data_IF_899241039997
#
_entry.id   IF_899241039997
#
_cell.length_a   1.000
_cell.length_b   1.000
_cell.length_c   1.000
_cell.angle_alpha   90.00
_cell.angle_beta   90.00
_cell.angle_gamma   90.00
#
_symmetry.space_group_name_H-M   'P 1'
#
loop_
_entity.id
_entity.type
_entity.pdbx_description
1 polymer ?
#
# COMPACT_ATOMS: atom_id res chain seq x y z
N UNK A 1 3.27 -13.77 15.81
CA UNK A 1 3.05 -12.68 14.50
C UNK A 1 2.20 -13.71 13.70
N UNK A 2 1.11 -12.81 13.05
CA UNK A 2 0.39 -13.24 11.92
C UNK A 2 0.35 -12.27 11.13
N UNK A 3 0.97 -12.96 9.53
CA UNK A 3 0.72 -11.88 8.65
C UNK A 3 -0.41 -12.40 7.76
N UNK A 4 -1.23 -11.31 7.25
CA UNK A 4 -2.26 -11.50 6.78
C UNK A 4 -2.27 -10.96 5.87
N UNK A 5 -2.55 -11.23 4.42
CA UNK A 5 -3.02 -10.53 3.05
C UNK A 5 -4.42 -9.63 3.33
N UNK A 6 -4.25 -8.63 3.30
CA UNK A 6 -5.78 -7.75 3.79
C UNK A 6 -6.38 -7.78 2.23
N UNK A 7 -5.45 -7.47 0.84
CA UNK A 7 -5.86 -7.60 -0.47
C UNK A 7 -4.77 -7.11 -1.44
N UNK A 8 -4.91 -7.62 -2.81
CA UNK A 8 -4.14 -6.89 -4.42
C UNK A 8 -5.02 -6.11 -4.75
N UNK A 9 -4.55 -5.18 -5.63
CA UNK A 9 -5.12 -4.51 -6.34
C UNK A 9 -4.63 -4.30 -7.79
N UNK A 10 -4.71 -4.02 -8.84
CA UNK A 10 -3.92 -3.52 -10.52
C UNK A 10 -4.66 -3.05 -10.74
N UNK A 11 -4.19 -1.35 -10.75
CA UNK A 11 -4.53 0.20 -11.23
C UNK A 11 -3.87 1.17 -11.60
N UNK A 12 -3.71 1.57 -12.53
CA UNK A 12 -2.93 2.82 -12.80
C UNK A 12 -2.84 3.61 -11.74
N UNK A 13 -1.74 3.86 -11.00
CA UNK A 13 -1.40 5.12 -10.12
C UNK A 13 -0.72 5.93 -9.87
N UNK A 14 -0.01 5.77 -11.06
CA UNK A 14 1.22 7.17 -10.95
C UNK A 14 0.27 8.20 -12.59
N UNK A 15 -0.40 7.64 -13.39
CA UNK A 15 -0.97 8.30 -14.46
C UNK A 15 0.02 8.39 -16.24
N UNK A 16 0.41 6.74 -15.76
CA UNK A 16 1.35 6.62 -17.20
C UNK A 16 0.54 5.44 -17.84
N UNK A 17 -0.53 5.08 -17.82
CA UNK A 17 -1.42 4.23 -18.60
C UNK A 17 -1.49 3.24 -18.49
N UNK A 18 -0.01 2.19 -17.81
CA UNK A 18 0.02 1.10 -17.32
C UNK A 18 -0.25 0.46 -16.08
N UNK A 19 -0.43 -0.57 -15.89
CA UNK A 19 -1.20 -1.37 -14.47
C UNK A 19 0.03 -1.26 -13.43
N UNK A 20 -0.19 -0.64 -12.38
CA UNK A 20 0.77 -0.84 -11.15
C UNK A 20 0.23 -1.92 -10.24
N UNK A 21 0.42 -2.55 -9.29
CA UNK A 21 0.31 -3.32 -8.42
C UNK A 21 0.07 -2.98 -6.89
N UNK A 22 -1.11 -2.80 -5.90
CA UNK A 22 -0.68 -2.39 -4.47
C UNK A 22 -1.22 -3.77 -4.17
N UNK A 23 -0.26 -3.78 -2.84
CA UNK A 23 -0.53 -4.83 -1.83
C UNK A 23 -1.17 -4.17 -0.56
N UNK A 24 -2.42 -4.60 0.08
CA UNK A 24 -2.24 -4.24 1.26
C UNK A 24 -1.87 -5.54 2.66
N UNK A 25 -1.50 -4.90 3.57
CA UNK A 25 -1.32 -6.43 4.68
C UNK A 25 -1.75 -5.77 5.78
N UNK A 26 -1.62 -6.67 6.92
CA UNK A 26 -1.05 -6.75 8.41
C UNK A 26 -0.16 -7.51 9.14
N UNK A 27 0.31 -7.16 9.93
CA UNK A 27 0.96 -7.84 10.94
C UNK A 27 0.57 -7.59 12.43
N UNK A 28 0.14 -8.96 12.52
CA UNK A 28 -0.33 -8.85 14.32
C UNK A 28 0.70 -9.81 15.63
N UNK A 29 1.18 -8.82 16.41
CA UNK A 29 1.78 -9.18 17.51
C UNK A 29 1.71 -8.88 18.74
N UNK A 30 1.86 -9.30 19.87
CA UNK A 30 1.52 -8.69 21.26
C UNK A 30 2.87 -7.57 21.45
N UNK A 31 1.87 -6.85 21.76
CA UNK A 31 3.10 -5.58 22.35
C UNK A 31 3.63 -6.00 23.69
N UNK A 32 4.14 -4.42 24.22
CA UNK A 32 4.87 -4.95 25.53
C UNK A 32 4.70 -5.12 26.44
N UNK A 33 3.26 -4.04 26.84
CA UNK A 33 2.28 -5.21 27.55
C UNK A 33 1.65 -5.93 28.04
N UNK A 34 1.99 -6.86 26.71
CA UNK A 34 1.15 -7.82 26.38
C UNK A 34 -0.25 -7.80 25.36
N UNK A 35 -0.54 -6.90 24.99
CA UNK A 35 -1.56 -6.34 24.39
C UNK A 35 -1.70 -6.93 23.33
N UNK A 36 -2.59 -6.82 22.10
CA UNK A 36 -2.88 -7.59 21.14
C UNK A 36 -2.48 -6.07 19.97
N UNK A 37 -1.01 -6.23 19.39
CA UNK A 37 -1.59 -5.20 18.20
C UNK A 37 -1.93 -5.97 16.98
N UNK A 38 -2.40 -4.93 16.20
CA UNK A 38 -2.41 -4.85 14.61
C UNK A 38 -1.44 -3.80 13.92
N UNK A 39 -0.96 -4.37 13.48
CA UNK A 39 -0.38 -2.91 12.38
C UNK A 39 -0.64 -3.02 10.86
N UNK A 40 -1.27 -2.13 10.42
CA UNK A 40 -1.09 -2.44 8.83
C UNK A 40 0.01 -1.55 8.10
N UNK A 41 0.07 -2.04 6.90
CA UNK A 41 1.25 -1.99 5.64
C UNK A 41 0.91 -2.16 4.63
N UNK A 42 1.41 -1.18 3.24
CA UNK A 42 1.09 -1.57 1.88
C UNK A 42 2.34 -1.58 1.14
N UNK A 43 2.47 -1.88 0.01
CA UNK A 43 3.06 -1.99 -0.79
C UNK A 43 2.96 -1.61 -2.52
N UNK A 44 3.80 -0.95 -3.04
CA UNK A 44 2.85 -0.55 -4.62
C UNK A 44 4.06 -0.78 -5.50
N UNK A 45 3.79 -0.89 -6.32
CA UNK A 45 4.78 -1.45 -7.59
C UNK A 45 4.24 -1.19 -8.67
N UNK A 46 5.26 -0.10 -9.27
CA UNK A 46 5.02 0.42 -10.37
C UNK A 46 5.32 -0.19 -11.73
N UNK A 47 4.81 -0.51 -12.74
CA UNK A 47 4.90 -0.84 -14.06
C UNK A 47 5.68 0.11 -14.67
N UNK A 48 6.67 -0.93 -15.74
CA UNK A 48 7.34 0.32 -16.55
C UNK A 48 7.82 -0.98 -17.67
N UNK A 49 8.50 -0.56 -18.77
CA UNK A 49 8.49 -1.47 -19.58
C UNK A 49 9.68 -2.47 -19.19
N UNK A 50 10.26 -2.48 -18.45
CA UNK A 50 10.96 -3.30 -17.80
C UNK A 50 10.57 -4.43 -16.72
N UNK A 51 9.59 -4.30 -16.04
CA UNK A 51 9.09 -4.87 -15.05
C UNK A 51 8.14 -3.90 -14.28
N UNK A 52 8.38 -4.88 -13.05
CA UNK A 52 7.68 -4.13 -11.84
C UNK A 52 8.74 -3.54 -10.81
N UNK A 53 8.77 -2.20 -10.42
CA UNK A 53 9.49 -1.87 -9.56
C UNK A 53 8.57 -1.20 -8.05
N UNK A 54 9.03 -1.99 -7.14
CA UNK A 54 8.82 -1.16 -5.37
C UNK A 54 9.04 0.44 -5.40
N UNK A 55 8.03 0.82 -4.84
CA UNK A 55 7.92 2.32 -4.49
C UNK A 55 8.26 2.14 -2.82
N UNK A 56 10.10 2.48 -2.62
CA UNK A 56 9.97 2.66 -1.27
C UNK A 56 10.06 3.80 -0.41
N UNK A 57 9.53 5.19 -1.22
CA UNK A 57 9.65 6.07 -0.73
C UNK A 57 8.16 6.80 -0.32
N UNK A 58 7.58 6.39 -0.92
CA UNK A 58 6.28 6.68 -1.21
C UNK A 58 5.57 6.74 0.38
N UNK A 59 5.78 5.83 1.14
CA UNK A 59 5.51 5.36 2.20
C UNK A 59 5.77 6.76 3.50
N UNK A 60 6.78 7.13 3.29
CA UNK A 60 7.32 8.72 4.04
C UNK A 60 6.06 9.83 3.93
N UNK A 61 5.62 9.87 2.61
CA UNK A 61 4.34 11.16 2.41
C UNK A 61 3.27 10.83 2.51
N UNK A 62 3.01 9.31 2.16
CA UNK A 62 1.42 8.50 2.90
C UNK A 62 1.89 7.58 3.81
N UNK A 63 1.53 7.81 5.07
CA UNK A 63 1.46 6.73 6.39
C UNK A 63 0.60 5.98 6.09
N UNK A 64 0.47 4.54 6.57
CA UNK A 64 -0.87 3.35 6.71
C UNK A 64 -1.39 3.46 8.09
N UNK A 65 -2.60 3.45 8.37
CA UNK A 65 -3.05 3.40 9.38
C UNK A 65 -3.90 2.17 9.30
N UNK A 66 -4.16 1.61 10.33
CA UNK A 66 -4.44 0.23 10.82
C UNK A 66 -5.86 -0.06 10.32
N UNK A 67 -6.82 0.96 9.97
CA UNK A 67 -8.32 1.00 9.52
C UNK A 67 -8.32 1.28 7.68
N UNK A 68 -7.07 1.69 7.52
CA UNK A 68 -7.02 2.24 6.18
C UNK A 68 -7.51 0.88 5.09
N UNK A 69 -8.44 1.37 4.21
CA UNK A 69 -8.83 0.44 3.12
C UNK A 69 -7.91 0.47 1.93
N UNK A 70 -8.55 -0.61 1.10
CA UNK A 70 -7.50 -0.72 -0.38
C UNK A 70 -8.43 0.66 -1.53
N UNK A 71 -9.19 1.24 -1.19
CA UNK A 71 -9.81 2.34 -1.78
C UNK A 71 -9.01 3.62 -1.19
N UNK A 72 -8.90 3.52 -0.43
CA UNK A 72 -8.13 4.64 0.36
C UNK A 72 -6.84 4.86 0.15
N UNK A 73 -5.62 3.46 -0.23
CA UNK A 73 -4.91 3.74 -0.13
C UNK A 73 -4.13 4.09 -1.63
N UNK A 74 -5.47 3.13 -2.47
CA UNK A 74 -5.33 4.02 -4.01
C UNK A 74 -5.37 5.26 -4.00
N UNK A 75 -6.00 5.91 -3.70
CA UNK A 75 -6.68 7.29 -3.83
C UNK A 75 -5.63 8.43 -3.44
N UNK A 76 -4.96 8.09 -2.24
CA UNK A 76 -4.12 9.17 -1.45
C UNK A 76 -2.66 8.72 -2.48
N UNK A 77 -2.38 7.07 -2.83
CA UNK A 77 -1.16 7.27 -3.59
C UNK A 77 -1.53 7.84 -5.32
N UNK A 78 -3.10 7.78 -6.22
CA UNK A 78 -3.13 8.64 -6.89
C UNK A 78 -3.07 10.33 -6.76
N UNK A 79 -3.44 10.79 -5.44
CA UNK A 79 -3.19 12.32 -4.90
C UNK A 79 -1.65 12.48 -5.21
N UNK A 80 -0.94 11.84 -4.47
CA UNK A 80 0.53 11.91 -4.73
C UNK A 80 1.32 12.26 -5.80
N UNK A 81 0.90 11.02 -7.16
CA UNK A 81 1.49 11.69 -8.35
C UNK A 81 0.87 12.87 -9.09
N UNK A 82 -0.38 13.46 -8.42
CA UNK A 82 -1.28 14.56 -9.03
C UNK A 82 -2.58 13.86 -9.90
N UNK A 83 -2.75 12.74 -9.61
CA UNK A 83 -3.65 11.83 -10.50
C UNK A 83 -4.93 11.98 -9.92
N UNK A 84 -5.90 12.23 -10.81
CA UNK A 84 -7.21 12.18 -10.20
C UNK A 84 -7.81 11.77 -11.31
N UNK A 85 -8.50 10.46 -11.35
CA UNK A 85 -9.93 10.32 -12.46
C UNK A 85 -10.90 10.57 -12.12
#
# INVERSE_FOLDING_TARGET
HLYALKGVTCRDIDGDGLKDIVVLMSLSYLGEEEEPVVQADYSIYYQRTGGFYEDKEIKESIPCKEDDSMEEIVEKAREYWGWRA
#
